data_IF_237748440521
#
_entry.id   IF_237748440521
#
_cell.length_a   1.000
_cell.length_b   1.000
_cell.length_c   1.000
_cell.angle_alpha   90.00
_cell.angle_beta   90.00
_cell.angle_gamma   90.00
#
_symmetry.space_group_name_H-M   'P 1'
#
loop_
_entity.id
_entity.type
_entity.pdbx_description
1 polymer ?
#
# COMPACT_ATOMS: atom_id res chain seq x y z
N UNK A 1 -4.29 34.22 -61.76
CA UNK A 1 -3.47 34.00 -62.50
C UNK A 1 -2.16 32.96 -62.24
N UNK A 2 -3.06 31.41 -62.34
CA UNK A 2 -2.24 30.74 -63.84
C UNK A 2 -0.68 30.65 -63.47
N UNK A 3 -0.01 30.00 -64.02
CA UNK A 3 -0.20 27.99 -63.97
C UNK A 3 1.05 27.52 -62.82
N UNK A 4 0.87 26.41 -62.68
CA UNK A 4 0.81 25.17 -63.31
C UNK A 4 0.79 24.09 -62.69
N UNK A 5 0.40 23.01 -63.32
CA UNK A 5 0.17 21.45 -62.85
C UNK A 5 0.72 20.58 -63.70
N UNK A 6 0.84 19.43 -63.07
CA UNK A 6 1.05 18.13 -63.84
C UNK A 6 2.18 17.10 -63.83
N UNK A 7 1.66 16.05 -63.40
CA UNK A 7 2.58 14.59 -63.28
C UNK A 7 4.40 14.82 -62.12
N UNK A 8 4.68 13.60 -61.65
CA UNK A 8 4.02 11.47 -61.97
C UNK A 8 3.64 10.90 -60.94
N UNK A 9 3.08 9.71 -61.16
CA UNK A 9 2.99 8.77 -60.38
C UNK A 9 3.58 7.89 -60.58
N UNK A 10 3.76 6.83 -59.89
CA UNK A 10 4.14 5.85 -59.67
C UNK A 10 3.99 4.66 -58.32
N UNK A 11 2.68 4.07 -58.15
CA UNK A 11 2.24 3.01 -57.08
C UNK A 11 3.49 1.86 -57.48
N UNK A 12 4.18 1.12 -56.13
CA UNK A 12 3.98 -0.24 -57.14
C UNK A 12 3.15 -1.06 -55.76
N UNK A 13 2.75 -2.13 -56.19
CA UNK A 13 2.10 -3.81 -56.05
C UNK A 13 2.75 -4.58 -55.93
N UNK A 14 3.04 -5.50 -55.46
CA UNK A 14 3.56 -6.97 -55.46
C UNK A 14 2.69 -7.82 -54.37
N UNK A 15 1.97 -8.63 -55.16
CA UNK A 15 1.11 -9.52 -55.07
C UNK A 15 1.51 -11.11 -55.66
N UNK A 16 2.17 -12.30 -54.97
CA UNK A 16 2.51 -13.37 -55.40
C UNK A 16 2.41 -14.48 -54.18
N UNK A 17 1.51 -15.26 -54.97
CA UNK A 17 1.28 -16.41 -53.71
C UNK A 17 2.25 -17.38 -54.21
N UNK A 18 1.91 -18.74 -53.64
CA UNK A 18 1.78 -20.56 -53.96
C UNK A 18 2.10 -20.99 -52.88
N UNK A 19 1.53 -21.53 -52.23
CA UNK A 19 1.05 -23.29 -52.39
C UNK A 19 1.86 -24.89 -52.00
N UNK A 20 1.74 -25.23 -51.39
CA UNK A 20 1.97 -26.86 -51.55
C UNK A 20 1.42 -27.67 -50.58
N UNK A 21 0.35 -28.64 -50.72
CA UNK A 21 -0.08 -30.23 -49.69
C UNK A 21 0.60 -30.45 -48.88
N UNK A 22 -0.65 -30.84 -47.76
CA UNK A 22 -1.06 -32.07 -48.05
C UNK A 22 -0.64 -33.21 -47.08
N UNK A 23 -1.70 -34.30 -46.71
CA UNK A 23 -2.75 -34.85 -46.84
C UNK A 23 -2.57 -36.30 -45.45
N UNK A 24 -4.08 -37.04 -45.19
CA UNK A 24 -5.44 -36.44 -44.65
C UNK A 24 -5.87 -36.76 -43.60
N UNK A 25 -7.19 -36.73 -43.57
CA UNK A 25 -8.14 -37.49 -43.37
C UNK A 25 -8.77 -38.02 -41.62
N UNK A 26 -9.37 -37.31 -40.79
CA UNK A 26 -10.22 -38.42 -40.41
C UNK A 26 -11.75 -37.28 -40.31
N UNK A 27 -12.99 -37.75 -39.89
CA UNK A 27 -14.01 -36.85 -40.26
C UNK A 27 -15.10 -37.32 -39.25
N UNK A 28 -15.42 -36.56 -38.38
CA UNK A 28 -16.51 -36.59 -37.49
C UNK A 28 -17.45 -34.64 -37.12
N UNK A 29 -18.59 -35.06 -37.44
CA UNK A 29 -19.48 -33.91 -37.20
C UNK A 29 -19.89 -34.03 -35.52
N UNK A 30 -20.29 -32.94 -34.85
CA UNK A 30 -20.99 -32.98 -33.95
C UNK A 30 -21.32 -31.14 -33.85
N UNK A 31 -22.01 -30.58 -33.60
CA UNK A 31 -23.04 -29.30 -33.05
C UNK A 31 -22.87 -29.18 -31.79
N UNK A 32 -23.15 -27.76 -31.47
CA UNK A 32 -22.46 -27.01 -29.96
C UNK A 32 -21.75 -26.92 -29.27
N UNK A 33 -21.04 -26.42 -28.33
CA UNK A 33 -21.74 -24.71 -27.86
C UNK A 33 -21.02 -24.17 -27.52
N UNK A 34 -21.25 -22.84 -27.54
CA UNK A 34 -20.51 -21.35 -27.11
C UNK A 34 -20.15 -21.96 -25.43
N UNK A 35 -18.94 -22.11 -25.37
CA UNK A 35 -18.42 -21.86 -24.11
C UNK A 35 -17.86 -20.62 -22.97
N UNK A 36 -18.68 -19.69 -22.49
CA UNK A 36 -17.93 -18.74 -21.73
C UNK A 36 -16.92 -19.48 -21.06
N UNK A 37 -15.35 -19.09 -21.18
CA UNK A 37 -14.35 -19.33 -20.14
C UNK A 37 -14.57 -18.34 -18.86
N UNK A 38 -15.75 -18.88 -17.80
CA UNK A 38 -16.06 -18.37 -17.00
C UNK A 38 -14.66 -18.78 -16.03
N UNK A 39 -13.80 -17.53 -15.70
CA UNK A 39 -12.86 -17.72 -15.08
C UNK A 39 -13.19 -17.45 -13.52
N UNK A 40 -13.91 -18.57 -12.83
CA UNK A 40 -13.68 -18.72 -11.66
C UNK A 40 -12.39 -18.38 -10.75
N UNK A 41 -12.64 -16.76 -10.50
CA UNK A 41 -11.21 -16.45 -9.85
C UNK A 41 -11.32 -17.74 -8.35
N UNK A 42 -10.91 -18.09 -8.77
CA UNK A 42 -10.51 -19.29 -7.30
C UNK A 42 -9.69 -17.97 -5.58
N UNK A 43 -10.90 -18.12 -5.16
CA UNK A 43 -10.21 -17.02 -3.59
C UNK A 43 -9.44 -17.91 -3.09
N UNK A 44 -8.07 -17.42 -3.00
CA UNK A 44 -7.31 -18.41 -2.42
C UNK A 44 -7.30 -17.71 -0.82
N UNK A 45 -7.40 -18.47 0.14
CA UNK A 45 -7.27 -17.98 1.76
C UNK A 45 -6.07 -17.60 1.36
N UNK A 46 -5.67 -16.70 2.08
CA UNK A 46 -4.02 -16.04 2.27
C UNK A 46 -3.76 -16.20 4.06
N UNK A 47 -2.95 -16.79 4.47
CA UNK A 47 -2.74 -17.31 5.36
C UNK A 47 -1.24 -16.33 5.86
N UNK A 48 -1.23 -15.25 6.68
CA UNK A 48 0.05 -14.33 7.19
C UNK A 48 0.28 -14.27 8.61
N UNK A 49 1.66 -14.78 9.19
CA UNK A 49 1.76 -15.03 10.16
C UNK A 49 2.33 -13.27 11.13
N UNK A 50 1.73 -12.58 11.72
CA UNK A 50 1.97 -11.54 12.60
C UNK A 50 3.15 -11.19 13.11
N UNK A 51 3.75 -9.88 13.75
CA UNK A 51 4.83 -9.74 14.25
C UNK A 51 4.40 -10.19 15.98
N UNK A 52 3.67 -10.37 16.31
CA UNK A 52 3.03 -11.78 17.31
C UNK A 52 3.36 -13.27 17.64
N UNK A 53 3.65 -13.47 16.00
CA UNK A 53 3.77 -15.08 15.50
C UNK A 53 2.00 -15.91 16.29
N UNK A 54 1.31 -14.88 15.89
CA UNK A 54 -0.40 -15.34 15.47
C UNK A 54 -0.74 -15.17 14.29
N UNK A 55 -1.01 -16.15 13.99
CA UNK A 55 -1.65 -16.88 12.20
C UNK A 55 -2.67 -16.30 12.18
N UNK A 56 -2.68 -15.14 10.98
CA UNK A 56 -4.33 -14.34 10.32
C UNK A 56 -4.49 -14.74 8.99
N UNK A 57 -5.65 -15.15 8.96
CA UNK A 57 -6.36 -15.97 7.67
C UNK A 57 -7.28 -15.18 7.13
N UNK A 58 -7.41 -14.90 6.07
CA UNK A 58 -7.94 -13.84 5.21
C UNK A 58 -8.87 -14.80 4.21
N UNK A 59 -9.89 -14.67 3.75
CA UNK A 59 -10.88 -15.43 2.78
C UNK A 59 -10.72 -15.15 1.76
N UNK A 60 -10.65 -13.78 1.76
CA UNK A 60 -10.45 -13.15 0.22
C UNK A 60 -9.25 -11.97 0.62
N UNK A 61 -9.28 -11.11 -0.35
CA UNK A 61 -8.72 -9.52 -0.55
C UNK A 61 -9.46 -8.41 0.35
N UNK A 62 -9.05 -8.03 1.28
CA UNK A 62 -9.58 -7.38 2.62
C UNK A 62 -9.77 -5.49 1.42
N UNK A 63 -11.15 -5.22 1.50
CA UNK A 63 -11.58 -4.09 0.77
C UNK A 63 -12.00 -2.87 1.66
N UNK A 64 -11.97 -3.07 3.00
CA UNK A 64 -12.24 -1.97 4.31
C UNK A 64 -11.79 -1.94 5.21
N UNK A 65 -10.12 -1.34 5.23
CA UNK A 65 -9.40 -1.34 5.77
C UNK A 65 -9.20 -0.48 6.79
N UNK A 66 -8.95 -0.95 7.93
CA UNK A 66 -8.70 0.37 9.20
C UNK A 66 -7.65 -0.05 9.82
N UNK A 67 -6.42 1.27 9.85
CA UNK A 67 -5.70 1.42 10.43
C UNK A 67 -5.41 2.29 12.04
N UNK A 68 -5.01 1.48 12.97
CA UNK A 68 -4.92 1.88 14.31
C UNK A 68 -3.95 2.85 14.68
N UNK A 69 -3.05 3.21 14.10
CA UNK A 69 -1.27 3.81 13.84
C UNK A 69 -1.40 5.17 13.07
N UNK A 70 -0.84 6.11 13.16
CA UNK A 70 -0.27 6.96 11.72
C UNK A 70 1.16 5.39 11.26
N UNK A 71 1.89 4.64 11.71
CA UNK A 71 2.33 3.62 10.66
C UNK A 71 1.32 3.10 9.87
N UNK A 72 0.01 2.37 10.35
CA UNK A 72 -1.01 1.85 9.65
C UNK A 72 -1.32 2.71 8.47
N UNK A 73 -1.46 4.23 9.14
CA UNK A 73 -2.10 5.01 8.09
C UNK A 73 -1.24 5.83 7.13
N UNK A 74 0.19 5.70 7.27
CA UNK A 74 1.27 6.00 6.43
C UNK A 74 1.71 5.19 5.06
N UNK A 75 1.21 3.47 5.96
CA UNK A 75 1.19 2.61 4.64
C UNK A 75 -0.24 2.58 3.63
N UNK A 76 -1.32 3.01 4.41
CA UNK A 76 -2.69 2.56 3.68
C UNK A 76 -2.49 3.78 2.10
N UNK A 77 -2.14 4.87 2.81
CA UNK A 77 -1.96 6.25 1.87
C UNK A 77 -0.69 5.54 0.71
N UNK A 78 0.38 5.34 1.20
CA UNK A 78 1.45 4.61 -0.10
C UNK A 78 1.00 3.63 -0.91
N UNK A 79 -0.23 2.76 -0.69
CA UNK A 79 -0.60 1.83 -1.45
C UNK A 79 -2.03 2.64 -1.92
N UNK A 80 -2.46 3.61 -1.76
CA UNK A 80 -3.71 4.16 -2.62
C UNK A 80 -4.87 4.07 -2.09
N UNK A 81 -4.65 3.19 -0.78
CA UNK A 81 -6.30 2.91 -0.34
C UNK A 81 -6.69 3.72 1.31
N UNK A 82 -7.75 4.07 1.23
CA UNK A 82 -8.77 5.10 2.12
C UNK A 82 -8.54 4.04 2.82
N UNK A 83 -8.64 4.31 4.00
CA UNK A 83 -9.47 3.33 5.24
C UNK A 83 -10.36 3.86 5.79
N UNK A 84 -11.52 2.50 6.05
CA UNK A 84 -12.43 2.93 6.58
C UNK A 84 -12.90 3.55 7.48
N UNK A 85 -11.97 3.88 8.72
CA UNK A 85 -12.13 4.94 9.28
C UNK A 85 -10.35 5.65 10.03
N UNK A 86 -10.37 6.25 11.15
CA UNK A 86 -9.07 6.68 11.33
C UNK A 86 -9.80 6.79 13.10
N UNK A 87 -8.51 7.21 14.15
CA UNK A 87 -9.05 7.67 15.17
C UNK A 87 -9.16 9.16 15.16
N UNK A 88 -10.14 9.41 15.80
CA UNK A 88 -10.22 10.93 16.19
C UNK A 88 -9.27 12.12 16.60
N UNK A 89 -8.12 11.55 17.23
CA UNK A 89 -6.86 11.83 17.71
C UNK A 89 -5.39 11.99 16.47
N UNK A 90 -6.34 10.87 14.92
CA UNK A 90 -5.14 11.33 13.80
C UNK A 90 -6.15 11.64 13.21
N UNK A 91 -7.66 12.76 12.94
CA UNK A 91 -8.05 13.00 12.01
C UNK A 91 -7.41 14.15 11.06
N UNK A 92 -6.57 15.32 11.73
CA UNK A 92 -5.42 15.78 11.20
C UNK A 92 -4.55 15.25 10.31
N UNK A 93 -3.88 13.87 10.69
CA UNK A 93 -2.94 13.64 9.95
C UNK A 93 -3.44 12.71 8.70
N UNK A 94 -4.87 12.08 9.03
CA UNK A 94 -5.12 11.86 7.83
C UNK A 94 -5.41 12.84 6.84
N UNK A 95 -6.14 13.90 7.04
CA UNK A 95 -6.40 15.40 6.17
C UNK A 95 -5.25 16.12 5.34
N UNK A 96 -3.65 15.64 5.63
CA UNK A 96 -2.69 16.27 5.31
C UNK A 96 -2.86 15.80 3.89
N UNK A 97 -2.27 16.76 3.51
CA UNK A 97 -2.07 16.38 1.46
C UNK A 97 -1.66 15.60 0.71
N UNK A 98 -0.07 15.50 1.71
CA UNK A 98 0.21 13.78 1.32
C UNK A 98 0.05 12.62 2.04
N UNK A 99 -1.09 12.51 2.49
CA UNK A 99 -2.21 11.34 3.38
C UNK A 99 -3.14 11.32 2.37
N UNK A 100 -4.47 11.60 2.78
CA UNK A 100 -5.70 11.72 2.01
C UNK A 100 -6.21 12.97 1.83
N UNK A 101 -5.50 13.79 2.09
CA UNK A 101 -6.06 15.84 1.75
C UNK A 101 -7.32 15.75 2.28
N UNK A 102 -7.83 15.84 1.26
CA UNK A 102 -9.63 16.12 1.01
C UNK A 102 -10.60 15.15 1.07
N UNK A 103 -9.97 14.06 0.98
CA UNK A 103 -10.62 12.93 1.26
C UNK A 103 -10.71 12.00 2.78
N UNK A 104 -9.83 12.75 3.16
CA UNK A 104 -9.30 12.43 4.63
C UNK A 104 -10.23 13.11 5.90
N UNK A 105 -10.78 14.10 5.33
CA UNK A 105 -12.11 14.84 5.87
C UNK A 105 -13.66 14.10 5.73
N UNK A 106 -13.47 12.88 5.11
CA UNK A 106 -14.81 12.21 4.70
C UNK A 106 -14.22 11.13 5.58
N UNK A 107 -13.56 10.42 6.19
CA UNK A 107 -13.02 9.12 6.67
C UNK A 107 -13.72 8.98 7.94
N UNK A 108 -14.19 8.13 8.42
CA UNK A 108 -14.73 7.91 9.71
C UNK A 108 -14.04 8.21 10.80
N UNK A 109 -14.43 8.93 11.90
CA UNK A 109 -13.79 9.31 12.72
C UNK A 109 -14.47 8.20 13.86
N UNK A 110 -13.25 7.79 14.61
CA UNK A 110 -13.37 6.59 16.14
C UNK A 110 -12.99 7.22 17.07
N UNK A 111 -13.93 7.30 17.74
CA UNK A 111 -13.40 7.64 19.07
C UNK A 111 -12.48 6.96 20.13
N UNK A 112 -12.13 6.79 21.20
CA UNK A 112 -10.57 6.46 21.99
C UNK A 112 -11.38 6.04 23.45
N UNK A 113 -11.69 5.09 23.93
CA UNK A 113 -11.78 4.62 25.40
C UNK A 113 -10.56 5.43 26.10
N UNK A 114 -9.56 5.33 25.96
CA UNK A 114 -8.30 5.44 26.39
C UNK A 114 -7.43 5.78 24.87
N UNK A 115 -6.15 6.48 25.66
CA UNK A 115 -5.29 7.03 24.83
C UNK A 115 -4.74 5.69 23.46
N UNK A 116 -4.93 4.17 23.61
CA UNK A 116 -4.54 3.19 23.14
C UNK A 116 -5.89 2.28 22.69
N UNK A 117 -6.63 2.18 22.98
CA UNK A 117 -7.85 1.77 23.25
C UNK A 117 -9.37 2.08 22.40
N UNK A 118 -9.59 1.81 20.83
CA UNK A 118 -10.67 2.33 20.24
C UNK A 118 -12.19 2.39 20.66
N UNK A 119 -13.04 3.13 20.40
CA UNK A 119 -14.11 2.59 20.65
C UNK A 119 -14.84 1.57 19.72
N UNK A 120 -15.14 0.25 20.40
CA UNK A 120 -15.20 -1.31 19.58
C UNK A 120 -16.41 -1.10 19.05
N UNK A 121 -17.29 -0.29 19.32
CA UNK A 121 -18.38 -0.33 18.95
C UNK A 121 -18.76 0.22 17.58
N UNK A 122 -18.26 1.22 17.70
CA UNK A 122 -17.53 2.16 15.73
C UNK A 122 -16.82 1.43 15.28
N UNK A 123 -15.67 0.79 15.70
CA UNK A 123 -15.02 -0.18 14.80
C UNK A 123 -15.67 -1.17 14.16
N UNK A 124 -16.75 -1.85 15.09
CA UNK A 124 -17.70 -3.22 14.46
C UNK A 124 -18.77 -2.23 13.58
N UNK A 125 -18.99 -0.83 13.91
CA UNK A 125 -20.19 -0.40 13.26
C UNK A 125 -19.78 -0.35 11.40
N UNK A 126 -18.65 0.17 11.85
CA UNK A 126 -18.07 0.37 9.96
C UNK A 126 -17.58 -0.82 9.41
N UNK A 127 -17.84 -1.94 9.90
CA UNK A 127 -17.83 -3.19 9.33
C UNK A 127 -16.42 -3.48 8.33
N UNK A 128 -15.11 -3.23 9.20
CA UNK A 128 -13.68 -3.25 8.55
C UNK A 128 -13.57 -5.29 8.21
N UNK A 129 -13.01 -5.28 7.25
CA UNK A 129 -12.73 -6.96 6.88
C UNK A 129 -11.11 -6.93 7.11
N UNK A 130 -10.01 -6.39 7.27
CA UNK A 130 -9.31 -6.26 7.87
C UNK A 130 -8.51 -4.92 9.14
N UNK A 131 -8.26 -5.17 9.77
CA UNK A 131 -7.96 -4.19 10.98
C UNK A 131 -6.32 -3.73 11.17
N UNK A 132 -5.45 -3.14 10.78
CA UNK A 132 -4.17 -3.15 10.67
C UNK A 132 -3.34 -2.38 12.12
N UNK A 133 -2.55 -2.78 12.81
CA UNK A 133 -2.53 -2.37 14.20
C UNK A 133 -0.83 -2.59 14.54
N UNK A 134 -0.74 -2.27 15.94
CA UNK A 134 1.10 -2.72 16.56
C UNK A 134 0.64 -3.35 18.20
N UNK A 135 1.69 -3.75 18.44
CA UNK A 135 2.03 -4.81 20.03
C UNK A 135 0.85 -4.26 20.77
N UNK A 136 0.97 -2.91 20.64
CA UNK A 136 -0.03 -1.83 21.68
C UNK A 136 -1.39 -2.70 21.59
N UNK A 137 -2.17 -2.83 20.93
CA UNK A 137 -3.24 -3.10 20.11
C UNK A 137 -3.78 -4.79 20.47
N UNK A 138 -2.62 -4.94 21.49
CA UNK A 138 -3.34 -6.32 21.54
C UNK A 138 -5.12 -6.64 22.79
N UNK A 139 -5.08 -6.27 23.53
CA UNK A 139 -6.43 -5.70 23.71
C UNK A 139 -7.62 -5.83 22.58
N UNK A 140 -7.46 -4.78 22.19
CA UNK A 140 -8.34 -4.36 21.18
C UNK A 140 -8.78 -5.82 19.87
N UNK A 141 -7.51 -6.35 19.93
CA UNK A 141 -7.22 -7.74 19.27
C UNK A 141 -8.09 -8.91 20.11
N UNK A 142 -7.66 -8.98 21.28
CA UNK A 142 -8.89 -10.14 21.94
C UNK A 142 -10.28 -9.78 22.43
N UNK A 143 -10.61 -8.68 21.83
CA UNK A 143 -11.99 -7.87 22.62
C UNK A 143 -12.81 -8.59 20.66
N UNK A 144 -12.31 -8.33 19.80
CA UNK A 144 -12.35 -7.96 18.22
C UNK A 144 -12.46 -9.77 17.63
N UNK A 145 -11.88 -10.41 18.16
CA UNK A 145 -11.46 -12.23 18.34
C UNK A 145 -12.54 -12.79 17.67
N UNK A 146 -12.23 -13.32 16.39
CA UNK A 146 -13.67 -13.86 15.57
C UNK A 146 -14.85 -13.05 15.69
N UNK A 147 -14.55 -11.38 15.52
CA UNK A 147 -15.60 -10.56 14.90
C UNK A 147 -14.67 -10.06 13.23
N UNK A 148 -13.52 -9.72 13.64
CA UNK A 148 -12.60 -9.27 12.46
C UNK A 148 -11.23 -9.26 12.67
N UNK A 149 -10.23 -9.57 11.47
CA UNK A 149 -9.21 -10.22 11.76
C UNK A 149 -8.53 -8.68 12.07
N UNK A 150 -7.16 -8.63 13.43
CA UNK A 150 -6.90 -7.67 13.05
C UNK A 150 -5.02 -8.18 13.10
N UNK A 151 -3.98 -7.57 12.00
CA UNK A 151 -3.00 -7.67 12.25
C UNK A 151 -1.80 -6.88 12.59
N UNK A 152 -0.90 -7.55 13.21
CA UNK A 152 -0.13 -6.26 13.79
C UNK A 152 1.22 -6.89 13.06
N UNK A 153 1.73 -5.21 12.67
CA UNK A 153 2.53 -4.44 12.14
C UNK A 153 4.12 -4.67 13.29
N UNK A 154 5.33 -4.91 12.99
CA UNK A 154 6.28 -4.97 13.86
C UNK A 154 6.32 -3.62 13.77
N UNK A 155 7.34 -3.01 15.01
CA UNK A 155 7.81 -1.79 15.34
C UNK A 155 8.68 -1.77 14.64
N UNK A 156 8.84 -0.74 13.84
CA UNK A 156 10.22 -0.61 12.65
C UNK A 156 11.85 -0.30 13.41
N UNK A 157 12.38 -0.85 13.69
CA UNK A 157 13.66 -0.08 13.82
C UNK A 157 14.66 0.34 12.89
N UNK A 158 14.05 0.06 11.74
CA UNK A 158 15.05 0.61 10.44
C UNK A 158 14.50 0.70 9.51
N UNK A 159 14.60 1.45 8.62
CA UNK A 159 13.69 1.45 7.40
C UNK A 159 13.92 0.44 6.25
N UNK A 160 14.56 -0.61 6.88
CA UNK A 160 14.57 -1.97 5.63
C UNK A 160 12.79 -2.94 6.55
N UNK A 161 12.47 -2.88 7.45
CA UNK A 161 12.00 -3.20 8.38
C UNK A 161 10.38 -2.35 8.17
N UNK A 162 10.93 -1.29 7.91
CA UNK A 162 9.56 -0.43 7.14
C UNK A 162 9.05 -0.53 6.25
N UNK A 163 9.56 -0.95 5.30
CA UNK A 163 9.70 -1.44 3.53
C UNK A 163 8.98 -2.69 3.99
N UNK A 164 9.56 -3.52 4.86
CA UNK A 164 8.88 -4.91 4.80
C UNK A 164 7.39 -4.66 5.73
N UNK A 165 7.20 -3.96 6.49
CA UNK A 165 5.44 -3.72 6.86
C UNK A 165 4.74 -3.55 5.69
N UNK A 166 5.15 -2.26 4.77
CA UNK A 166 4.96 -1.67 3.57
C UNK A 166 4.41 -3.19 2.87
N UNK A 167 5.23 -3.72 2.05
CA UNK A 167 5.30 -5.11 1.29
C UNK A 167 4.66 -6.16 1.70
N UNK A 168 4.27 -6.38 3.72
CA UNK A 168 3.45 -7.31 4.04
C UNK A 168 2.09 -6.78 3.95
N UNK A 169 2.04 -5.13 4.28
CA UNK A 169 0.51 -4.59 3.46
C UNK A 169 -0.27 -4.85 2.74
N UNK A 170 1.23 -4.46 1.51
CA UNK A 170 0.95 -4.98 -0.38
C UNK A 170 0.04 -6.23 -0.28
N UNK A 171 0.78 -7.30 0.15
CA UNK A 171 0.82 -8.79 0.03
C UNK A 171 -1.21 -8.82 0.79
N UNK A 172 -0.87 -8.77 1.88
CA UNK A 172 -2.11 -8.51 2.92
C UNK A 172 -3.74 -8.05 2.07
N UNK A 173 -3.28 -7.00 0.78
CA UNK A 173 -4.05 -6.43 0.02
C UNK A 173 -4.31 -6.30 -1.37
N UNK A 174 -3.74 -6.97 -1.78
CA UNK A 174 -3.43 -7.58 -3.12
C UNK A 174 -2.07 -6.28 -3.88
N UNK A 175 -2.35 -5.49 -3.05
CA UNK A 175 -1.37 -4.25 -3.46
C UNK A 175 0.42 -4.37 -3.52
N UNK A 176 0.70 -5.82 -4.08
CA UNK A 176 2.32 -5.65 -4.57
C UNK A 176 3.04 -5.16 -5.15
N UNK A 177 2.23 -4.30 -6.33
CA UNK A 177 3.22 -3.56 -7.31
C UNK A 177 3.23 -2.09 -6.74
N UNK A 178 2.12 -1.65 -6.28
CA UNK A 178 2.25 -0.30 -5.54
C UNK A 178 3.07 -0.27 -4.34
N UNK A 179 3.16 -1.82 -4.03
CA UNK A 179 3.88 -1.63 -2.20
C UNK A 179 5.74 -1.83 -2.69
N UNK A 180 5.87 -2.22 -4.05
CA UNK A 180 7.09 -2.61 -3.96
C UNK A 180 7.61 -0.98 -5.13
N UNK A 181 6.64 -0.15 -5.71
CA UNK A 181 6.93 1.04 -6.61
C UNK A 181 7.14 2.16 -5.23
N UNK A 182 6.41 2.34 -4.01
CA UNK A 182 6.77 3.02 -2.87
C UNK A 182 7.82 2.82 -2.17
N UNK A 183 8.44 1.60 -2.38
CA UNK A 183 9.60 1.45 -1.87
C UNK A 183 10.46 1.47 -2.54
N UNK A 184 10.84 1.36 -3.57
CA UNK A 184 11.82 1.91 -4.58
C UNK A 184 11.57 3.23 -4.73
N UNK A 185 10.25 4.20 -4.49
CA UNK A 185 10.68 5.41 -4.74
C UNK A 185 11.29 6.09 -2.99
N UNK A 186 10.80 5.23 -2.33
CA UNK A 186 11.59 5.68 -1.06
C UNK A 186 13.27 5.27 -1.15
N UNK A 187 13.75 4.52 -1.55
CA UNK A 187 15.44 4.21 -1.59
C UNK A 187 15.86 4.75 -2.44
N UNK A 188 15.43 5.48 -3.42
CA UNK A 188 15.65 6.26 -4.67
C UNK A 188 16.06 7.62 -4.14
N UNK A 189 14.93 8.44 -3.35
CA UNK A 189 14.86 9.01 -2.71
C UNK A 189 16.29 9.38 -1.53
N UNK A 190 16.09 8.64 -0.61
CA UNK A 190 16.93 8.06 0.40
C UNK A 190 19.19 7.93 -0.14
N UNK A 191 19.04 6.87 -1.75
CA UNK A 191 20.25 7.67 -2.23
C UNK A 191 20.50 8.56 -3.01
N UNK A 192 19.44 9.76 -3.10
CA UNK A 192 19.77 10.80 -3.83
C UNK A 192 20.24 11.84 -2.08
N UNK A 193 19.39 11.63 -1.16
CA UNK A 193 19.88 12.54 -0.21
C UNK A 193 21.34 11.94 0.58
N UNK A 194 21.37 10.97 0.23
CA UNK A 194 22.84 10.01 1.16
C UNK A 194 24.53 10.54 0.52
N UNK A 195 23.68 10.65 -1.16
CA UNK A 195 24.27 11.90 -2.33
C UNK A 195 25.14 12.82 -1.86
N UNK A 196 24.26 13.73 -0.91
CA UNK A 196 23.78 14.83 -1.11
C UNK A 196 24.80 15.56 0.24
N UNK A 197 24.45 14.06 1.71
CA UNK A 197 24.84 14.68 3.16
C UNK A 197 26.06 14.77 3.12
N UNK A 198 26.36 15.77 4.04
CA UNK A 198 27.93 16.24 4.81
C UNK A 198 28.11 15.19 5.10
N UNK A 199 29.73 14.94 5.03
CA UNK A 199 30.39 13.29 5.63
C UNK A 199 30.88 13.81 6.83
N UNK A 200 31.00 14.81 7.31
CA UNK A 200 32.19 15.70 8.59
C UNK A 200 30.97 16.40 9.32
N UNK A 201 29.49 16.42 9.66
CA UNK A 201 28.89 17.01 10.29
C UNK A 201 28.36 16.07 11.71
N UNK A 202 28.32 16.42 13.06
CA UNK A 202 27.87 16.46 13.49
C UNK A 202 25.92 16.13 13.64
N UNK A 203 25.38 15.67 13.85
CA UNK A 203 23.66 16.03 13.47
C UNK A 203 23.40 15.76 14.86
N UNK A 204 22.40 16.68 16.07
CA UNK A 204 21.58 16.63 16.70
C UNK A 204 20.07 16.44 16.25
N UNK A 205 19.64 15.33 16.35
CA UNK A 205 18.29 15.14 16.22
C UNK A 205 17.40 15.60 17.39
N UNK A 206 16.44 16.49 17.80
CA UNK A 206 16.00 16.72 18.92
C UNK A 206 14.40 16.40 18.49
N UNK A 207 13.56 15.83 19.17
CA UNK A 207 12.02 15.53 18.74
C UNK A 207 11.13 16.33 19.83
N UNK A 208 10.20 17.05 20.24
CA UNK A 208 9.62 17.51 21.61
C UNK A 208 8.42 18.30 21.08
N UNK A 209 7.05 17.64 21.97
CA UNK A 209 5.92 19.14 21.87
C UNK A 209 6.40 19.97 23.52
N UNK A 210 5.46 21.32 23.00
CA UNK A 210 5.93 21.90 24.35
C UNK A 210 6.13 21.87 25.26
N UNK A 211 5.89 20.96 25.97
CA UNK A 211 5.60 20.76 27.42
C UNK A 211 7.12 19.33 27.76
N UNK A 212 7.43 18.65 26.61
CA UNK A 212 8.55 18.03 26.54
C UNK A 212 9.37 17.40 25.23
N UNK A 213 10.96 17.49 26.16
CA UNK A 213 11.86 17.58 25.23
C UNK A 213 12.55 15.69 25.16
N UNK A 214 12.28 14.94 23.90
CA UNK A 214 13.27 13.87 23.54
C UNK A 214 14.50 13.56 22.92
N UNK A 215 15.84 13.68 23.54
CA UNK A 215 16.80 13.50 22.63
C UNK A 215 16.88 12.34 22.36
N UNK A 216 17.19 12.32 21.27
CA UNK A 216 17.59 11.01 20.73
C UNK A 216 19.16 11.08 20.32
N UNK A 217 19.80 9.83 20.67
CA UNK A 217 21.72 9.87 20.30
C UNK A 217 21.57 9.12 18.60
N UNK A 218 22.15 9.42 18.19
CA UNK A 218 22.45 8.60 16.48
C UNK A 218 22.30 7.31 16.26
N UNK A 219 22.42 6.48 17.75
CA UNK A 219 22.12 4.88 17.52
C UNK A 219 20.58 4.72 17.91
N UNK A 220 19.86 5.81 18.34
CA UNK A 220 19.00 5.43 18.55
C UNK A 220 17.53 6.25 17.49
N UNK A 221 18.36 7.08 16.94
CA UNK A 221 17.90 7.78 15.39
C UNK A 221 16.57 7.54 14.85
N UNK A 222 17.15 5.85 14.31
CA UNK A 222 16.35 4.90 13.35
C UNK A 222 14.45 5.05 14.03
N UNK A 223 14.70 4.29 15.00
CA UNK A 223 13.56 4.60 15.96
C UNK A 223 11.92 5.92 16.19
N UNK A 224 12.81 7.32 15.63
CA UNK A 224 12.33 8.46 15.30
C UNK A 224 12.02 8.43 14.11
N UNK A 225 12.94 8.05 13.35
CA UNK A 225 12.45 8.51 11.95
C UNK A 225 11.05 7.48 11.03
N UNK A 226 11.57 6.66 11.74
CA UNK A 226 10.47 5.07 11.40
C UNK A 226 9.27 4.82 11.88
N UNK A 227 8.46 6.05 13.21
CA UNK A 227 7.54 5.91 14.03
C UNK A 227 6.46 7.26 13.32
N UNK A 228 6.80 7.85 12.30
CA UNK A 228 5.59 9.00 11.70
C UNK A 228 5.52 9.00 10.39
N UNK A 229 6.87 9.20 9.53
CA UNK A 229 7.34 9.30 8.83
C UNK A 229 8.36 8.26 7.98
N UNK A 230 8.01 7.02 8.00
CA UNK A 230 8.68 6.18 7.02
C UNK A 230 8.95 6.69 5.75
N UNK A 231 8.27 6.75 4.78
CA UNK A 231 8.73 7.10 3.31
C UNK A 231 8.47 8.55 3.22
N UNK A 232 8.27 9.70 4.18
CA UNK A 232 7.90 11.13 3.81
C UNK A 232 9.09 11.54 4.68
N UNK A 233 10.35 11.31 4.85
CA UNK A 233 11.20 12.41 5.14
C UNK A 233 11.12 13.73 4.23
N UNK A 234 10.41 14.84 4.45
CA UNK A 234 10.86 16.40 3.61
C UNK A 234 11.66 16.70 4.98
N UNK A 235 12.82 17.14 4.19
CA UNK A 235 13.54 18.22 5.15
C UNK A 235 14.28 18.00 6.07
N UNK A 236 16.03 18.19 6.04
CA UNK A 236 17.06 18.71 6.57
C UNK A 236 17.69 19.51 6.31
N UNK A 237 17.67 19.77 4.90
CA UNK A 237 18.81 20.40 4.36
C UNK A 237 18.00 21.20 2.63
N UNK A 238 17.21 22.17 3.02
CA UNK A 238 17.51 23.19 2.38
C UNK A 238 17.21 24.37 3.49
#
# INVERSE_FOLDING_TARGET
MLLSIFRLATTFLILTTLISCSSPAQNSSSTLSEEQNTETATEETLIVTDSTNTEIVLDKIPERILGLDHVCLDILAELGIEPAGVLENMADFAQEPDMFGEQGKKIAQIGSVSFLEPNLEQVVQLKPDLIIGLDVHKKTREALKGVVPLYMLAIPKTYSDAIANLKTAGELTGKNIEAEAAAQKFLDKLATYKAKSPKNQNILLIRGKADNIRYNHAKNLSRCVFGVAILKLYFIFH
#
